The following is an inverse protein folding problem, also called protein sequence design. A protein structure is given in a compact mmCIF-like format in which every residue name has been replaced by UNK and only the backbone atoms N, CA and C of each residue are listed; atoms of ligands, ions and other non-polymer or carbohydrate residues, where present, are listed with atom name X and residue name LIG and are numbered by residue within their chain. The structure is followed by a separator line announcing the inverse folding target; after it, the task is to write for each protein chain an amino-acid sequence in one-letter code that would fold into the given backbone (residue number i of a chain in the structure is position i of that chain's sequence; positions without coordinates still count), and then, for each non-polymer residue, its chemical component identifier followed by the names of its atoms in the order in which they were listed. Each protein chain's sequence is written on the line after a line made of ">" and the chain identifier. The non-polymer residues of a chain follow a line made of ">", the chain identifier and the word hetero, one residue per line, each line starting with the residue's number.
data_IF_299453321047
#
_entry.id   IF_299453321047
#
_cell.length_a   1.000
_cell.length_b   1.000
_cell.length_c   1.000
_cell.angle_alpha   90.00
_cell.angle_beta   90.00
_cell.angle_gamma   90.00
#
_symmetry.space_group_name_H-M   'P 1'
#
loop_
_entity.id
_entity.type
_entity.pdbx_description
1 polymer ?
#
# COMPACT_ATOMS: atom_id res chain seq x y z
N UNK A 1 4.03 -12.27 28.33
CA UNK A 1 3.09 -13.76 27.50
C UNK A 1 3.73 -15.27 26.80
N UNK A 2 5.15 -14.60 26.76
CA UNK A 2 5.69 -16.24 26.84
C UNK A 2 5.67 -17.11 27.79
N UNK A 3 5.92 -16.80 29.22
CA UNK A 3 5.56 -17.91 30.19
C UNK A 3 4.29 -17.91 30.55
N UNK A 4 3.56 -17.22 30.48
CA UNK A 4 1.63 -17.67 30.65
C UNK A 4 1.11 -18.41 30.08
N UNK A 5 2.09 -18.06 28.51
CA UNK A 5 1.69 -18.83 27.90
C UNK A 5 2.15 -20.80 27.79
N UNK A 6 3.46 -20.71 28.21
CA UNK A 6 4.01 -22.29 28.35
C UNK A 6 3.10 -22.69 29.39
N UNK A 7 2.74 -22.17 30.51
CA UNK A 7 2.15 -22.40 31.87
C UNK A 7 0.63 -23.01 31.49
N UNK A 8 -0.09 -22.45 30.12
CA UNK A 8 -1.12 -23.10 30.08
C UNK A 8 -1.38 -23.80 28.92
N UNK A 9 -0.25 -24.36 28.51
CA UNK A 9 0.07 -25.28 27.79
C UNK A 9 0.09 -26.90 28.34
N UNK A 10 0.61 -26.77 29.88
CA UNK A 10 1.21 -27.31 30.38
C UNK A 10 -0.18 -28.12 31.35
N UNK A 11 -0.64 -27.16 31.84
CA UNK A 11 -2.08 -27.25 32.85
C UNK A 11 -3.03 -28.08 32.04
N UNK A 12 -3.41 -27.24 30.54
CA UNK A 12 -4.84 -27.54 30.40
C UNK A 12 -4.43 -28.77 29.50
N UNK A 13 -3.22 -29.56 28.41
CA UNK A 13 -3.11 -30.20 27.45
C UNK A 13 -2.06 -31.45 27.90
N UNK A 14 -1.72 -31.40 29.12
CA UNK A 14 -0.94 -32.11 29.91
C UNK A 14 0.61 -32.59 28.51
N UNK A 15 0.84 -31.25 28.17
CA UNK A 15 1.94 -31.22 27.09
C UNK A 15 3.09 -30.33 26.85
N UNK A 16 4.42 -30.78 27.26
CA UNK A 16 5.21 -29.82 27.13
C UNK A 16 5.97 -29.81 26.04
N UNK A 17 5.74 -27.97 24.90
CA UNK A 17 6.06 -28.18 23.76
C UNK A 17 7.48 -27.82 24.06
N UNK A 18 8.38 -28.02 22.87
CA UNK A 18 9.85 -27.68 22.08
C UNK A 18 9.81 -26.26 22.07
N UNK A 19 10.80 -25.33 22.30
CA UNK A 19 11.03 -24.18 22.17
C UNK A 19 10.64 -23.80 20.69
N UNK A 20 10.79 -24.24 19.56
CA UNK A 20 10.11 -24.09 18.44
C UNK A 20 8.83 -24.08 18.19
N UNK A 21 8.35 -25.58 18.91
CA UNK A 21 6.77 -25.93 18.97
C UNK A 21 6.02 -24.73 20.06
N UNK A 22 6.29 -24.25 20.53
CA UNK A 22 6.00 -23.09 21.29
C UNK A 22 5.78 -21.64 20.48
N UNK A 23 6.94 -21.65 19.62
CA UNK A 23 7.05 -20.19 18.72
C UNK A 23 5.27 -20.28 18.19
N UNK A 24 5.54 -21.34 16.98
CA UNK A 24 4.51 -21.89 16.30
C UNK A 24 2.89 -21.84 16.71
N UNK A 25 2.69 -22.52 18.30
CA UNK A 25 1.71 -22.57 18.82
C UNK A 25 1.22 -20.90 19.95
N UNK A 26 2.29 -20.13 19.84
CA UNK A 26 2.38 -18.90 20.55
C UNK A 26 1.69 -17.97 19.37
N UNK A 27 2.15 -17.77 17.92
CA UNK A 27 2.21 -17.52 16.80
C UNK A 27 0.88 -17.05 16.63
N UNK A 28 0.29 -18.54 16.42
CA UNK A 28 -0.83 -18.86 16.01
C UNK A 28 -2.10 -18.55 17.23
N UNK A 29 -2.09 -18.22 18.36
CA UNK A 29 -2.96 -18.02 19.09
C UNK A 29 -2.20 -16.27 19.39
N UNK A 30 -1.74 -15.58 18.80
CA UNK A 30 -1.57 -14.15 19.00
C UNK A 30 -2.49 -13.57 17.94
N UNK A 31 -2.59 -14.29 16.83
CA UNK A 31 -2.99 -13.88 15.57
C UNK A 31 -4.57 -14.25 15.57
N UNK A 32 -4.96 -15.20 16.18
CA UNK A 32 -6.43 -15.72 16.43
C UNK A 32 -6.58 -14.66 17.24
N UNK A 33 -6.38 -14.11 18.61
CA UNK A 33 -6.85 -13.23 19.59
C UNK A 33 -7.19 -11.77 18.51
N UNK A 34 -5.95 -11.42 17.69
CA UNK A 34 -6.33 -10.43 17.00
C UNK A 34 -7.28 -10.31 16.59
N UNK A 35 -6.82 -11.50 15.45
CA UNK A 35 -8.25 -11.08 14.51
C UNK A 35 -9.62 -11.19 14.96
N UNK A 36 -9.46 -12.23 15.74
CA UNK A 36 -11.06 -12.31 16.65
C UNK A 36 -11.68 -11.46 17.76
N UNK A 37 -10.52 -11.08 18.07
CA UNK A 37 -10.59 -9.86 19.36
C UNK A 37 -11.73 -10.99 20.78
N UNK A 38 -10.38 -11.82 20.40
CA UNK A 38 -11.05 -13.18 21.60
C UNK A 38 -10.05 -13.24 23.17
N UNK A 39 -10.42 -13.47 24.07
CA UNK A 39 -9.43 -13.42 25.22
C UNK A 39 -8.56 -14.72 24.79
N UNK A 40 -6.84 -14.74 25.43
CA UNK A 40 -6.57 -16.25 25.61
C UNK A 40 -7.16 -17.34 26.19
N UNK A 41 -7.77 -17.13 26.98
CA UNK A 41 -8.78 -18.43 27.68
C UNK A 41 -9.49 -18.78 26.57
N UNK A 42 -10.41 -18.09 26.06
CA UNK A 42 -11.34 -18.27 24.98
C UNK A 42 -10.83 -19.08 24.18
N UNK A 43 -9.82 -18.85 23.81
CA UNK A 43 -9.06 -19.64 22.65
C UNK A 43 -8.62 -21.05 23.00
N UNK A 44 -8.21 -20.95 24.31
CA UNK A 44 -7.63 -22.39 24.96
C UNK A 44 -9.08 -22.97 25.60
N UNK A 45 -10.17 -22.80 25.76
CA UNK A 45 -11.12 -23.44 25.85
C UNK A 45 -12.03 -23.91 24.63
N UNK A 46 -11.76 -23.27 23.53
CA UNK A 46 -12.07 -23.67 22.07
C UNK A 46 -11.25 -24.82 21.76
N UNK A 47 -9.99 -25.02 22.46
CA UNK A 47 -8.87 -25.72 21.82
C UNK A 47 -9.17 -27.33 22.57
N UNK A 48 -9.52 -26.90 23.95
CA UNK A 48 -9.79 -27.93 24.65
C UNK A 48 -11.06 -28.87 24.28
N UNK A 49 -11.82 -28.42 23.43
CA UNK A 49 -13.79 -28.76 22.78
C UNK A 49 -13.43 -29.10 21.58
N UNK A 50 -12.16 -28.83 20.96
CA UNK A 50 -12.15 -28.90 19.40
C UNK A 50 -10.92 -29.93 19.03
N UNK A 51 -10.14 -29.67 19.87
CA UNK A 51 -8.60 -30.69 19.57
C UNK A 51 -8.73 -32.14 20.14
N UNK A 52 -8.44 -32.86 19.29
CA UNK A 52 -8.27 -34.15 19.40
C UNK A 52 -7.13 -34.68 20.35
N UNK A 53 -6.53 -33.59 20.77
CA UNK A 53 -5.15 -33.22 22.03
C UNK A 53 -5.21 -34.89 22.35
N UNK A 54 -5.77 -35.01 23.29
CA UNK A 54 -6.17 -35.95 24.24
C UNK A 54 -6.12 -37.92 23.57
N UNK A 55 -6.30 -37.51 22.45
CA UNK A 55 -6.40 -38.91 21.82
C UNK A 55 -5.10 -39.09 21.25
N UNK A 56 -3.65 -38.31 21.52
CA UNK A 56 -2.77 -38.21 20.72
C UNK A 56 -1.35 -38.59 22.07
N UNK A 57 -0.16 -38.62 21.71
CA UNK A 57 0.77 -38.52 22.47
C UNK A 57 2.00 -38.08 21.90
N UNK A 58 3.18 -37.30 22.53
CA UNK A 58 4.49 -37.14 22.19
C UNK A 58 4.27 -36.11 21.37
N UNK A 59 4.89 -36.18 20.05
CA UNK A 59 4.95 -35.27 18.96
C UNK A 59 3.52 -35.03 18.47
N UNK A 60 3.02 -36.02 18.40
CA UNK A 60 1.30 -36.02 17.27
C UNK A 60 0.44 -35.08 18.56
N UNK A 61 0.65 -34.98 19.93
CA UNK A 61 0.05 -33.71 20.19
C UNK A 61 0.56 -32.15 19.69
N UNK A 62 1.57 -31.81 19.75
CA UNK A 62 1.42 -30.73 18.93
C UNK A 62 1.25 -30.75 17.80
N UNK A 63 0.66 -31.37 16.60
CA UNK A 63 0.66 -31.67 15.43
C UNK A 63 -0.98 -31.35 15.49
N UNK A 64 -1.84 -31.82 16.53
CA UNK A 64 -2.66 -32.06 16.54
C UNK A 64 -3.58 -30.68 17.25
N UNK A 65 -3.00 -30.11 17.60
CA UNK A 65 -2.81 -28.64 18.52
C UNK A 65 -2.66 -27.67 17.40
N UNK A 66 -1.53 -27.70 16.96
CA UNK A 66 -1.17 -26.92 15.41
C UNK A 66 -2.56 -26.96 14.49
N UNK A 67 -2.90 -28.31 14.14
CA UNK A 67 -4.03 -28.04 12.82
C UNK A 67 -5.29 -27.34 13.07
N UNK A 68 -5.42 -27.84 14.61
CA UNK A 68 -6.51 -27.12 15.35
C UNK A 68 -6.82 -25.26 15.11
N UNK A 69 -5.42 -25.08 15.54
CA UNK A 69 -5.28 -23.48 15.48
C UNK A 69 -5.15 -22.75 14.43
N UNK A 70 -4.53 -24.13 13.16
CA UNK A 70 -4.57 -23.60 11.86
C UNK A 70 -5.88 -23.35 11.01
N UNK A 71 -6.82 -24.70 11.45
CA UNK A 71 -7.94 -24.18 11.35
C UNK A 71 -9.31 -22.99 11.44
N UNK A 72 -9.01 -22.36 12.80
CA UNK A 72 -9.02 -21.44 13.87
C UNK A 72 -8.77 -20.46 13.25
N UNK A 73 -7.57 -20.04 12.79
CA UNK A 73 -6.89 -18.83 12.63
C UNK A 73 -7.22 -18.41 10.74
N UNK A 74 -7.75 -19.51 9.58
CA UNK A 74 -7.63 -19.84 8.68
C UNK A 74 -9.27 -20.60 7.91
N UNK A 75 -10.12 -19.94 8.61
CA UNK A 75 -11.22 -21.01 8.74
C UNK A 75 -12.14 -21.35 7.23
N UNK A 76 -12.00 -20.05 6.33
CA UNK A 76 -12.69 -20.43 5.38
C UNK A 76 -12.01 -20.86 4.00
N UNK A 77 -10.60 -20.94 4.47
CA UNK A 77 -9.64 -21.87 3.66
C UNK A 77 -9.89 -23.32 3.89
N UNK A 78 -9.71 -23.28 5.50
CA UNK A 78 -9.89 -24.52 5.84
C UNK A 78 -11.33 -25.10 5.67
N UNK A 79 -12.14 -24.56 5.56
CA UNK A 79 -13.53 -25.25 4.79
C UNK A 79 -13.50 -25.57 2.91
N UNK A 80 -12.70 -25.00 2.65
CA UNK A 80 -12.33 -25.45 1.05
C UNK A 80 -11.29 -26.33 0.80
N UNK A 81 -10.43 -25.97 1.29
CA UNK A 81 -8.91 -27.23 0.89
C UNK A 81 -7.81 -27.41 2.14
N UNK A 82 -7.31 -28.08 1.68
CA UNK A 82 -6.10 -28.25 2.98
C UNK A 82 -5.11 -27.20 2.41
N UNK A 83 -4.99 -26.93 4.35
CA UNK A 83 -3.69 -25.82 4.37
C UNK A 83 -2.12 -26.16 4.28
N UNK A 84 -1.23 -26.28 3.44
CA UNK A 84 0.11 -26.27 3.34
C UNK A 84 0.62 -25.75 4.22
N UNK A 85 1.05 -26.23 5.51
CA UNK A 85 2.10 -25.43 6.38
C UNK A 85 3.35 -24.38 5.80
N UNK A 86 4.23 -25.01 4.85
CA UNK A 86 4.48 -24.08 4.11
C UNK A 86 4.36 -22.99 3.31
N UNK A 87 3.22 -22.85 2.87
CA UNK A 87 2.26 -21.90 2.50
C UNK A 87 2.01 -20.25 3.87
N UNK A 88 2.48 -20.99 5.17
CA UNK A 88 2.10 -19.91 6.33
C UNK A 88 3.26 -19.13 6.39
N UNK A 89 3.12 -18.12 6.53
CA UNK A 89 4.07 -17.07 7.03
C UNK A 89 3.95 -16.95 8.47
N UNK A 90 4.67 -17.55 9.58
CA UNK A 90 4.66 -17.23 10.96
C UNK A 90 5.71 -16.34 11.35
N UNK A 91 5.22 -14.91 11.38
CA UNK A 91 6.81 -14.00 12.14
C UNK A 91 6.62 -14.53 13.02
N UNK A 92 8.31 -14.50 13.92
CA UNK A 92 8.77 -14.51 14.54
C UNK A 92 8.06 -13.16 15.88
N UNK A 93 7.24 -13.03 17.47
CA UNK A 93 6.56 -12.11 18.16
C UNK A 93 8.19 -11.44 18.09
N UNK A 94 7.75 -10.33 18.33
CA UNK A 94 8.83 -9.39 18.67
C UNK A 94 8.19 -8.38 19.55
N UNK A 95 8.39 -7.63 20.92
CA UNK A 95 8.32 -6.52 21.17
C UNK A 95 7.87 -5.45 20.55
N UNK A 96 6.59 -4.74 20.40
CA UNK A 96 6.56 -3.32 19.63
C UNK A 96 7.57 -2.41 20.22
N UNK A 97 7.99 -1.88 18.92
CA UNK A 97 8.57 -0.04 19.71
C UNK A 97 7.24 0.31 20.30
N UNK A 98 7.83 0.94 21.69
CA UNK A 98 7.01 1.33 22.79
C UNK A 98 6.54 2.47 22.85
N UNK A 99 7.33 3.22 21.68
CA UNK A 99 6.62 5.03 21.50
C UNK A 99 5.24 4.87 21.04
N UNK A 100 4.08 5.50 21.71
CA UNK A 100 2.90 5.61 21.14
C UNK A 100 3.16 6.37 19.69
N UNK A 101 3.43 5.94 18.85
CA UNK A 101 3.66 6.33 17.48
C UNK A 101 2.24 7.31 17.06
N UNK A 102 1.88 8.30 17.20
CA UNK A 102 1.19 9.25 16.59
C UNK A 102 1.74 9.95 15.08
N UNK A 103 0.80 9.23 14.51
CA UNK A 103 1.59 9.83 12.78
C UNK A 103 0.48 11.19 13.35
N UNK A 104 1.31 12.38 13.07
CA UNK A 104 0.97 14.38 13.08
C UNK A 104 0.40 14.15 11.68
N UNK A 105 -0.36 14.78 11.62
CA UNK A 105 -1.78 14.99 10.96
C UNK A 105 -1.38 15.91 9.96
N UNK A 106 -0.33 17.05 10.27
CA UNK A 106 0.50 18.19 9.47
C UNK A 106 1.75 17.65 9.58
N UNK A 107 2.45 17.61 8.03
CA UNK A 107 4.17 16.78 8.24
C UNK A 107 4.99 18.33 8.53
N UNK A 108 5.84 17.92 8.93
CA UNK A 108 7.02 18.70 9.44
C UNK A 108 8.18 18.16 9.55
N UNK A 109 8.94 18.45 8.78
CA UNK A 109 10.40 17.34 8.91
C UNK A 109 11.45 17.91 10.28
N UNK A 110 11.83 16.59 10.71
CA UNK A 110 12.82 16.74 11.77
C UNK A 110 13.69 17.39 11.42
N UNK A 111 14.43 17.46 10.22
CA UNK A 111 15.87 17.85 9.53
C UNK A 111 15.35 17.90 8.10
N UNK A 112 16.72 18.88 7.52
CA UNK A 112 16.31 18.73 5.93
C UNK A 112 17.89 18.79 5.91
N UNK A 113 17.99 17.73 4.34
CA UNK A 113 19.31 17.68 4.07
C UNK A 113 19.05 18.04 2.74
N UNK A 114 20.43 18.96 1.87
CA UNK A 114 20.71 19.38 0.48
C UNK A 114 21.76 18.70 0.28
N UNK A 115 21.90 18.43 -0.84
CA UNK A 115 23.05 17.82 -1.90
C UNK A 115 23.86 19.45 -2.77
N UNK A 116 25.02 20.04 -2.44
CA UNK A 116 25.78 20.59 -2.89
C UNK A 116 24.79 21.16 -3.88
N UNK A 117 24.75 20.44 -4.97
CA UNK A 117 24.42 20.62 -6.52
C UNK A 117 22.68 21.33 -6.84
N UNK A 118 22.51 21.19 -5.66
CA UNK A 118 20.93 21.90 -5.92
C UNK A 118 20.38 22.51 -4.46
N UNK A 119 21.77 23.20 -3.11
CA UNK A 119 21.64 24.10 -2.60
C UNK A 119 21.18 25.43 -3.02
N UNK A 120 20.64 25.78 -4.44
CA UNK A 120 19.85 27.22 -4.60
C UNK A 120 18.81 26.54 -5.39
N UNK A 121 18.41 25.93 -5.24
CA UNK A 121 17.41 25.05 -5.84
C UNK A 121 15.74 26.08 -5.22
N UNK A 122 14.67 26.16 -6.19
CA UNK A 122 13.52 26.77 -5.40
C UNK A 122 12.56 25.44 -4.52
N UNK A 123 12.90 24.77 -4.72
CA UNK A 123 12.39 23.52 -3.79
C UNK A 123 13.19 24.19 -2.32
N UNK A 124 14.31 23.89 -2.30
CA UNK A 124 14.88 24.49 -1.01
C UNK A 124 14.66 25.33 -0.67
N UNK A 125 13.97 26.81 -1.35
CA UNK A 125 13.59 28.00 -0.71
C UNK A 125 12.24 27.81 -0.22
N UNK A 126 11.55 27.08 -0.93
CA UNK A 126 10.02 26.83 -0.62
C UNK A 126 10.11 25.51 0.95
N UNK A 127 11.19 24.78 1.02
CA UNK A 127 11.02 24.41 2.61
C UNK A 127 11.63 25.38 3.20
N UNK A 128 12.59 25.89 3.19
CA UNK A 128 13.36 26.94 4.05
C UNK A 128 11.87 27.96 4.33
N UNK A 129 11.23 28.49 3.60
CA UNK A 129 10.28 29.81 3.38
C UNK A 129 8.77 28.90 4.57
N UNK A 130 8.68 27.57 4.40
CA UNK A 130 7.76 27.24 4.79
C UNK A 130 8.09 26.40 6.47
N UNK A 131 9.60 26.05 6.79
CA UNK A 131 10.03 25.37 7.80
C UNK A 131 11.12 26.41 8.51
N UNK A 132 10.93 27.59 8.38
CA UNK A 132 12.12 28.37 8.92
C UNK A 132 12.75 28.05 10.20
N UNK A 133 12.20 27.66 10.91
CA UNK A 133 13.24 27.00 12.10
C UNK A 133 13.96 25.58 11.93
N UNK A 134 13.72 25.16 11.12
CA UNK A 134 14.18 23.13 11.00
C UNK A 134 15.96 23.27 10.13
N UNK A 135 16.61 22.77 11.04
CA UNK A 135 18.15 22.64 10.36
C UNK A 135 18.15 22.48 9.32
N UNK A 136 18.64 23.01 8.48
CA UNK A 136 18.71 22.81 6.99
C UNK A 136 20.95 22.10 7.19
N UNK A 137 21.22 20.72 7.02
CA UNK A 137 22.79 20.43 6.72
C UNK A 137 22.49 19.77 4.71
N UNK A 138 24.07 20.60 4.53
CA UNK A 138 24.32 19.97 3.34
C UNK A 138 24.84 18.70 3.39
N UNK A 139 24.55 18.35 2.13
CA UNK A 139 25.16 16.72 2.22
C UNK A 139 26.09 16.54 0.63
N UNK A 140 27.21 15.86 0.43
CA UNK A 140 28.27 15.86 -0.64
C UNK A 140 26.41 14.90 -1.54
N UNK A 141 26.37 13.57 -1.10
CA UNK A 141 25.39 12.88 -1.71
C UNK A 141 24.40 12.04 -0.87
N UNK A 142 23.20 11.94 -1.42
CA UNK A 142 22.63 11.03 -0.11
C UNK A 142 23.02 10.05 -0.10
N UNK A 143 22.90 9.20 -1.11
CA UNK A 143 23.53 7.56 -1.36
C UNK A 143 24.57 7.24 -0.39
N UNK A 144 25.30 8.48 -0.12
CA UNK A 144 27.06 8.38 0.73
C UNK A 144 27.04 8.57 1.58
N UNK A 145 25.65 9.83 2.04
CA UNK A 145 25.26 9.51 3.74
C UNK A 145 24.55 8.23 3.84
N UNK A 146 23.66 7.77 3.33
CA UNK A 146 23.22 6.62 3.99
C UNK A 146 24.23 5.75 3.77
N UNK A 147 24.99 5.49 3.25
CA UNK A 147 25.89 4.26 3.49
C UNK A 147 26.51 4.27 4.27
N UNK A 148 26.81 5.40 5.15
CA UNK A 148 27.60 5.95 6.04
C UNK A 148 26.93 5.65 7.69
N UNK A 149 25.61 6.15 7.62
CA UNK A 149 24.78 6.18 8.53
C UNK A 149 23.65 4.90 8.56
N UNK A 150 23.84 4.01 9.34
CA UNK A 150 23.10 2.80 9.94
C UNK A 150 21.51 2.92 10.63
N UNK A 151 20.38 3.48 9.77
CA UNK A 151 19.11 3.24 10.53
C UNK A 151 18.28 2.48 11.27
N UNK A 152 17.83 2.37 12.21
CA UNK A 152 17.03 1.34 12.68
C UNK A 152 15.55 1.67 12.56
N UNK A 153 14.75 0.27 12.49
CA UNK A 153 13.47 0.81 12.60
C UNK A 153 12.98 1.96 13.22
N UNK A 154 13.50 1.93 14.47
CA UNK A 154 12.74 3.21 15.24
C UNK A 154 13.09 4.66 14.84
N UNK A 155 13.99 4.93 13.58
CA UNK A 155 14.36 5.87 13.40
C UNK A 155 13.42 6.33 12.04
N UNK A 156 13.35 5.29 11.76
CA UNK A 156 11.96 5.20 10.37
C UNK A 156 10.92 6.07 10.54
N UNK A 157 10.65 6.83 11.93
CA UNK A 157 9.57 7.52 12.61
C UNK A 157 10.24 9.15 12.07
N UNK A 158 11.41 9.28 12.00
CA UNK A 158 11.78 10.58 11.69
C UNK A 158 11.86 11.37 10.37
N UNK A 159 11.08 12.06 10.25
CA UNK A 159 10.39 12.50 9.16
C UNK A 159 11.51 13.76 8.41
N UNK A 160 12.72 12.93 7.96
CA UNK A 160 13.53 13.25 7.40
C UNK A 160 13.35 13.84 5.98
N UNK A 161 13.96 15.07 5.41
CA UNK A 161 13.26 15.38 3.80
C UNK A 161 15.16 15.54 3.37
N UNK A 162 15.21 14.94 2.02
CA UNK A 162 16.16 14.90 1.48
C UNK A 162 16.23 15.62 0.03
N UNK A 163 16.52 16.85 -0.01
CA UNK A 163 16.74 17.66 -1.59
C UNK A 163 17.55 17.26 -2.32
N UNK A 164 17.97 16.38 -3.66
CA UNK A 164 19.08 16.19 -3.99
C UNK A 164 18.34 15.91 -5.55
N UNK A 165 19.73 16.05 -6.38
CA UNK A 165 19.74 16.05 -7.64
C UNK A 165 19.71 14.52 -8.29
N UNK A 166 18.39 14.12 -8.95
CA UNK A 166 18.60 13.05 -9.50
C UNK A 166 19.81 12.71 -10.38
N UNK A 167 20.07 11.74 -11.01
CA UNK A 167 21.53 11.42 -11.88
C UNK A 167 21.35 10.26 -12.50
N UNK A 168 19.91 9.66 -13.04
CA UNK A 168 19.92 8.67 -13.50
C UNK A 168 18.60 7.52 -13.82
N UNK A 169 17.69 7.84 -12.94
CA UNK A 169 16.81 6.39 -12.76
C UNK A 169 15.70 7.45 -12.98
N UNK A 170 15.27 8.03 -14.20
CA UNK A 170 14.33 9.19 -14.25
C UNK A 170 13.05 8.57 -14.79
N UNK A 171 12.77 7.55 -15.57
CA UNK A 171 12.08 7.07 -16.13
C UNK A 171 11.78 5.58 -15.96
N UNK A 172 11.07 4.82 -15.44
CA UNK A 172 11.11 3.05 -15.75
C UNK A 172 9.69 2.53 -15.62
N UNK A 173 10.21 1.43 -16.17
CA UNK A 173 8.62 0.78 -15.99
C UNK A 173 8.15 0.22 -14.79
N UNK A 174 6.67 0.66 -14.35
CA UNK A 174 6.10 -0.38 -12.99
C UNK A 174 6.86 -1.89 -12.98
N UNK A 175 7.65 -1.83 -11.20
CA UNK A 175 7.94 -3.34 -11.31
C UNK A 175 6.96 -4.03 -11.10
N UNK A 176 6.15 -4.63 -11.67
CA UNK A 176 5.47 -5.71 -12.01
C UNK A 176 5.79 -6.82 -11.22
N UNK A 177 5.17 -8.09 -10.60
CA UNK A 177 5.49 -9.28 -10.48
C UNK A 177 5.64 -10.05 -11.41
N UNK A 178 6.87 -10.77 -11.39
CA UNK A 178 7.28 -11.88 -12.20
C UNK A 178 5.78 -12.39 -12.63
N UNK A 179 5.49 -12.86 -13.92
CA UNK A 179 4.16 -13.72 -14.30
C UNK A 179 3.29 -13.33 -13.90
N UNK A 180 2.79 -12.06 -13.71
CA UNK A 180 1.32 -11.35 -13.68
C UNK A 180 1.62 -10.37 -14.65
N UNK A 181 0.32 -10.12 -14.98
CA UNK A 181 0.27 -9.10 -16.01
C UNK A 181 0.26 -7.57 -15.89
N UNK A 182 0.99 -6.90 -16.64
CA UNK A 182 1.10 -5.54 -16.54
C UNK A 182 -0.19 -4.91 -17.38
N UNK A 183 -0.45 -3.82 -17.19
CA UNK A 183 -1.25 -2.47 -17.49
C UNK A 183 -0.28 -1.93 -18.08
N UNK A 184 0.79 -2.01 -18.41
CA UNK A 184 1.91 -1.07 -19.55
C UNK A 184 2.01 0.12 -18.83
N UNK A 185 2.27 0.36 -17.43
CA UNK A 185 2.25 1.80 -16.59
C UNK A 185 3.37 2.22 -16.45
N UNK A 186 4.29 3.05 -16.68
CA UNK A 186 5.65 3.66 -16.66
C UNK A 186 5.20 4.60 -15.62
N UNK A 187 6.55 5.08 -14.79
CA UNK A 187 6.77 6.17 -14.03
C UNK A 187 7.78 6.81 -14.21
N UNK A 188 7.33 8.06 -14.28
CA UNK A 188 8.48 9.57 -13.84
C UNK A 188 8.65 9.08 -12.28
N UNK A 189 10.21 8.90 -12.32
CA UNK A 189 10.98 8.34 -10.98
C UNK A 189 10.97 10.33 -9.66
N UNK A 190 9.83 10.75 -9.57
CA UNK A 190 10.03 12.00 -8.94
C UNK A 190 10.22 11.73 -7.30
N UNK A 191 10.41 11.25 -6.97
CA UNK A 191 11.49 10.91 -5.74
C UNK A 191 11.14 9.52 -4.82
N UNK A 192 10.88 9.57 -3.74
CA UNK A 192 11.03 8.73 -2.90
C UNK A 192 10.50 8.20 -1.35
N UNK A 193 9.73 7.82 -1.11
CA UNK A 193 9.02 8.09 0.30
C UNK A 193 8.01 8.73 0.66
N UNK A 194 6.85 8.85 1.73
CA UNK A 194 5.82 9.54 1.35
C UNK A 194 5.53 10.10 2.85
N UNK A 195 4.58 10.61 3.11
CA UNK A 195 4.56 11.58 4.53
C UNK A 195 3.12 11.27 5.36
N UNK A 196 2.24 9.86 4.58
CA UNK A 196 1.09 9.25 5.29
C UNK A 196 1.52 8.51 6.40
N UNK A 197 2.40 7.79 5.34
CA UNK A 197 3.09 6.47 6.72
C UNK A 197 1.73 4.90 6.76
N UNK A 198 1.32 4.81 5.56
CA UNK A 198 -0.19 3.97 5.93
C UNK A 198 0.93 2.86 6.24
N UNK A 199 0.35 2.15 7.29
CA UNK A 199 0.84 0.85 7.96
C UNK A 199 0.74 -0.27 7.16
N UNK A 200 0.13 -0.83 6.22
CA UNK A 200 0.45 -1.33 4.77
C UNK A 200 1.04 -1.36 3.52
N UNK A 201 1.92 0.26 3.37
CA UNK A 201 2.48 0.52 2.67
C UNK A 201 3.78 -0.13 1.92
N UNK A 202 4.70 -0.70 1.29
CA UNK A 202 5.49 -1.32 0.72
C UNK A 202 6.93 -0.94 0.92
N UNK A 203 6.71 0.86 0.82
CA UNK A 203 7.61 1.43 0.93
C UNK A 203 8.28 1.85 2.56
N UNK A 204 7.76 0.84 3.36
CA UNK A 204 8.07 0.69 5.01
C UNK A 204 9.30 0.22 5.04
N UNK A 205 9.04 -1.31 3.95
CA UNK A 205 10.12 -2.20 3.61
C UNK A 205 10.91 -1.80 2.76
N UNK A 206 10.73 -1.04 1.28
CA UNK A 206 12.25 -0.37 0.76
C UNK A 206 12.77 0.31 0.98
N UNK A 207 12.43 1.85 2.11
CA UNK A 207 13.07 2.21 2.32
C UNK A 207 13.96 1.81 3.81
N UNK A 208 15.24 1.44 3.27
CA UNK A 208 16.55 1.29 4.13
C UNK A 208 16.48 2.46 4.75
N UNK A 209 15.99 3.68 5.04
CA UNK A 209 16.36 4.90 5.89
C UNK A 209 15.32 5.45 5.59
N UNK A 210 15.36 6.48 6.84
CA UNK A 210 13.94 7.09 7.45
C UNK A 210 14.13 8.47 6.99
N UNK A 211 13.04 8.96 6.04
CA UNK A 211 12.84 9.92 5.34
C UNK A 211 12.31 10.14 4.00
N UNK A 212 12.35 11.58 3.61
CA UNK A 212 11.22 11.58 1.50
C UNK A 212 12.59 12.07 0.90
N UNK A 213 12.95 11.95 -0.27
CA UNK A 213 13.63 12.03 -1.06
C UNK A 213 12.76 12.93 -2.57
N UNK A 214 13.30 14.02 -2.32
CA UNK A 214 12.61 15.21 -3.23
C UNK A 214 14.05 15.69 -4.21
N UNK A 215 13.57 15.08 -5.78
CA UNK A 215 14.55 15.60 -6.39
C UNK A 215 14.22 17.18 -7.10
N UNK A 216 15.50 17.56 -7.00
CA UNK A 216 15.36 19.38 -7.36
C UNK A 216 15.75 19.84 -8.71
N UNK A 217 16.05 19.10 -9.25
CA UNK A 217 16.37 18.91 -11.10
C UNK A 217 15.38 18.87 -11.90
N UNK A 218 14.44 19.38 -11.70
CA UNK A 218 13.06 19.07 -13.00
C UNK A 218 13.44 19.24 -14.18
N UNK A 219 14.24 20.07 -14.83
CA UNK A 219 14.54 19.99 -16.13
C UNK A 219 15.49 18.91 -16.63
N UNK A 220 15.88 18.21 -15.71
CA UNK A 220 16.98 17.07 -16.54
C UNK A 220 15.55 15.52 -16.47
N UNK A 221 14.51 15.65 -16.10
CA UNK A 221 13.34 14.93 -15.76
C UNK A 221 12.61 15.34 -17.83
N UNK A 222 12.99 16.39 -17.49
CA UNK A 222 11.83 16.93 -19.07
C UNK A 222 12.78 16.73 -20.06
N UNK A 223 14.02 17.01 -19.82
CA UNK A 223 15.06 16.40 -20.76
C UNK A 223 15.04 14.95 -21.21
N UNK A 224 15.27 14.15 -19.99
CA UNK A 224 15.02 12.76 -19.88
C UNK A 224 13.70 12.05 -20.43
N UNK A 225 12.48 12.74 -20.69
CA UNK A 225 11.40 12.19 -21.12
C UNK A 225 11.14 12.46 -22.62
N UNK A 226 11.39 13.75 -22.77
CA UNK A 226 11.96 14.04 -24.35
C UNK A 226 12.53 13.34 -25.04
N UNK A 227 13.84 12.63 -24.55
CA UNK A 227 14.92 11.96 -25.32
C UNK A 227 14.06 9.89 -25.35
N UNK A 228 13.21 9.88 -23.98
CA UNK A 228 12.17 8.52 -24.48
C UNK A 228 11.49 8.57 -25.47
N UNK A 229 10.48 10.18 -25.01
CA UNK A 229 9.35 9.69 -25.73
C UNK A 229 9.69 9.56 -27.59
N UNK A 230 10.17 10.03 -27.90
CA UNK A 230 10.98 10.25 -29.77
C UNK A 230 11.09 8.43 -29.94
N UNK A 231 11.42 7.73 -29.36
CA UNK A 231 11.42 6.23 -29.32
C UNK A 231 10.06 5.70 -29.17
N UNK A 232 8.79 6.29 -28.70
CA UNK A 232 7.09 6.04 -28.42
C UNK A 232 6.55 5.65 -29.76
N UNK A 233 5.97 4.35 -30.37
CA UNK A 233 5.19 3.97 -31.09
C UNK A 233 3.87 4.24 -31.30
N UNK A 234 3.23 4.24 -29.57
CA UNK A 234 1.86 4.83 -29.73
C UNK A 234 2.30 5.64 -28.35
N UNK A 235 0.83 5.85 -27.73
CA UNK A 235 0.61 6.79 -26.51
C UNK A 235 0.98 5.96 -25.24
N UNK A 236 1.60 6.01 -24.20
CA UNK A 236 1.76 5.59 -23.06
C UNK A 236 1.16 5.88 -21.48
N UNK A 237 0.75 5.36 -20.83
CA UNK A 237 0.35 5.54 -19.07
C UNK A 237 1.50 6.31 -18.81
N UNK A 238 1.63 7.15 -17.77
CA UNK A 238 2.79 8.01 -17.09
C UNK A 238 2.61 8.15 -15.67
N UNK A 239 2.91 7.45 -14.87
CA UNK A 239 2.57 9.45 -13.53
C UNK A 239 3.96 9.18 -12.46
N UNK A 240 3.42 9.68 -11.29
CA UNK A 240 4.63 9.72 -10.18
C UNK A 240 4.00 9.23 -9.11
N UNK A 241 3.14 8.60 -8.75
CA UNK A 241 2.73 7.97 -7.86
C UNK A 241 2.96 6.78 -7.25
N UNK A 242 4.09 6.07 -7.76
CA UNK A 242 4.63 4.60 -7.32
C UNK A 242 5.12 4.98 -6.11
N UNK A 243 6.33 5.47 -5.96
CA UNK A 243 7.05 5.47 -4.58
C UNK A 243 7.20 6.68 -3.87
N UNK A 244 6.22 7.80 -4.06
CA UNK A 244 5.56 8.68 -3.73
C UNK A 244 4.24 8.63 -3.85
N UNK A 245 3.62 9.70 -3.06
CA UNK A 245 2.21 10.53 -3.33
C UNK A 245 2.66 11.92 -4.02
N UNK A 246 1.84 11.84 -4.85
CA UNK A 246 1.56 12.76 -6.03
C UNK A 246 1.39 14.18 -5.51
N UNK A 247 1.05 14.06 -4.47
CA UNK A 247 0.36 15.58 -4.25
C UNK A 247 0.38 15.88 -2.74
N UNK A 248 1.11 15.02 -1.75
CA UNK A 248 0.83 14.66 -0.14
C UNK A 248 1.48 16.12 0.43
N UNK A 249 2.72 16.55 -0.52
CA UNK A 249 3.50 17.55 -0.25
C UNK A 249 3.54 18.93 -1.52
N UNK A 250 2.82 18.87 -2.19
CA UNK A 250 2.60 19.64 -3.48
C UNK A 250 2.70 21.46 -3.08
N UNK A 251 1.62 21.52 -1.77
CA UNK A 251 1.80 22.84 -1.39
C UNK A 251 3.42 23.18 -1.13
N UNK A 252 4.28 22.71 -0.97
CA UNK A 252 5.78 22.83 -0.76
C UNK A 252 6.61 22.47 -2.04
N UNK A 253 6.52 21.34 -2.27
CA UNK A 253 7.42 21.31 -3.80
C UNK A 253 7.17 21.70 -5.22
N UNK A 254 5.71 22.36 -5.51
CA UNK A 254 4.65 22.62 -6.75
C UNK A 254 5.18 22.05 -7.72
N UNK A 255 5.35 20.53 -7.23
CA UNK A 255 5.35 19.53 -8.37
C UNK A 255 4.63 19.52 -9.88
N UNK A 256 3.40 19.76 -9.44
CA UNK A 256 2.73 20.07 -10.59
C UNK A 256 2.28 20.77 -11.46
N UNK A 257 2.85 22.13 -10.60
CA UNK A 257 3.23 23.49 -11.21
C UNK A 257 3.79 23.45 -12.67
N UNK A 258 5.24 22.56 -12.60
CA UNK A 258 6.01 21.87 -13.65
C UNK A 258 5.36 21.34 -14.01
N UNK A 259 5.17 20.20 -13.90
CA UNK A 259 4.50 19.09 -14.49
C UNK A 259 3.37 19.10 -15.50
N UNK A 260 2.50 19.40 -14.99
CA UNK A 260 1.30 19.62 -15.79
C UNK A 260 1.30 20.62 -17.22
N UNK A 261 1.86 22.10 -16.91
CA UNK A 261 2.29 22.91 -18.26
C UNK A 261 3.07 21.87 -18.80
N UNK A 262 3.82 21.00 -18.55
CA UNK A 262 5.20 20.07 -19.68
C UNK A 262 4.21 19.47 -20.21
N UNK A 263 3.63 18.64 -19.49
CA UNK A 263 3.12 17.20 -19.93
C UNK A 263 1.61 17.25 -20.87
N UNK A 264 1.25 18.65 -20.60
CA UNK A 264 -0.50 18.75 -21.24
C UNK A 264 -0.09 18.55 -22.96
N UNK A 265 0.62 18.83 -23.28
CA UNK A 265 0.75 18.75 -25.03
C UNK A 265 1.87 17.63 -25.55
N UNK A 266 1.81 16.65 -24.33
CA UNK A 266 2.69 15.20 -24.54
C UNK A 266 1.84 14.19 -25.17
N UNK A 267 1.90 13.75 -25.78
CA UNK A 267 1.65 12.10 -26.41
C UNK A 267 0.80 10.91 -25.51
N UNK A 268 0.65 11.61 -24.43
CA UNK A 268 0.59 10.58 -23.06
C UNK A 268 -0.43 10.92 -22.02
N UNK A 269 -1.02 9.85 -21.55
CA UNK A 269 -1.47 9.80 -20.44
C UNK A 269 -0.61 9.87 -18.88
N UNK A 270 -1.13 11.61 -18.75
CA UNK A 270 -0.05 11.35 -17.49
C UNK A 270 -0.88 11.76 -16.01
N UNK A 271 -0.74 10.68 -15.72
CA UNK A 271 -1.23 10.66 -14.18
C UNK A 271 -0.66 11.35 -12.65
N UNK A 272 -1.04 11.77 -12.00
CA UNK A 272 -0.84 12.40 -10.75
C UNK A 272 -2.26 11.61 -9.30
N UNK A 273 -1.37 10.55 -8.77
CA UNK A 273 -2.04 9.52 -7.45
C UNK A 273 -1.75 9.94 -6.64
N UNK A 274 -2.77 9.69 -5.57
CA UNK A 274 -2.71 10.15 -4.67
C UNK A 274 -3.56 9.98 -3.63
N UNK A 275 -3.76 10.07 -1.85
CA UNK A 275 -4.32 10.14 -1.38
C UNK A 275 -4.77 11.41 -0.12
N UNK A 276 -4.54 12.92 -0.81
CA UNK A 276 -4.70 14.19 -0.25
C UNK A 276 -5.66 14.18 -0.79
N UNK A 277 -6.02 15.29 0.16
CA UNK A 277 -6.77 16.63 -0.46
C UNK A 277 -6.20 17.63 -0.22
N UNK A 278 -4.94 18.13 -0.93
CA UNK A 278 -4.07 19.49 -1.66
C UNK A 278 -4.39 19.44 -2.90
N UNK A 279 -5.23 20.32 -3.61
CA UNK A 279 -5.24 20.06 -4.90
C UNK A 279 -5.17 21.93 -5.81
N UNK A 280 -4.70 23.05 -4.31
CA UNK A 280 -4.71 24.10 -4.80
C UNK A 280 -3.93 24.41 -5.56
N UNK A 281 -2.91 23.95 -5.80
CA UNK A 281 -2.13 24.32 -7.12
C UNK A 281 -2.64 23.66 -8.75
N UNK A 282 -3.66 22.51 -8.36
CA UNK A 282 -4.22 21.76 -9.35
C UNK A 282 -5.50 23.03 -9.88
N UNK A 283 -5.82 23.75 -9.11
CA UNK A 283 -6.97 24.79 -9.58
C UNK A 283 -6.55 25.77 -9.86
N UNK A 284 -5.17 26.18 -9.94
CA UNK A 284 -4.57 27.83 -10.75
C UNK A 284 -4.22 27.23 -12.16
N UNK A 285 -3.81 25.71 -12.50
CA UNK A 285 -3.68 25.39 -13.71
C UNK A 285 -4.37 25.24 -14.52
N UNK A 286 -4.49 25.33 -15.76
CA UNK A 286 -5.26 24.83 -17.50
C UNK A 286 -5.25 23.36 -17.31
N UNK A 287 -6.16 22.53 -17.09
CA UNK A 287 -6.70 21.40 -17.19
C UNK A 287 -6.47 21.10 -18.63
N UNK A 288 -5.66 19.45 -18.58
CA UNK A 288 -5.76 18.85 -20.38
C UNK A 288 -6.99 17.58 -20.23
N UNK A 289 -7.42 17.05 -21.33
CA UNK A 289 -7.89 15.72 -20.96
C UNK A 289 -6.97 14.31 -21.15
N UNK A 290 -5.14 14.87 -21.36
CA UNK A 290 -4.33 13.85 -20.99
C UNK A 290 -4.02 13.76 -19.47
N UNK A 291 -4.24 14.68 -18.76
CA UNK A 291 -3.63 15.02 -17.34
C UNK A 291 -4.62 14.00 -16.31
N UNK A 292 -4.75 13.20 -15.91
CA UNK A 292 -5.65 12.82 -15.24
C UNK A 292 -5.22 12.73 -13.62
N UNK A 293 -6.16 13.12 -12.91
CA UNK A 293 -6.15 13.05 -11.03
C UNK A 293 -6.34 11.89 -10.85
N UNK A 294 -6.00 11.24 -10.29
CA UNK A 294 -6.29 9.56 -9.62
C UNK A 294 -6.05 9.72 -7.76
N UNK A 295 -7.29 9.25 -7.39
CA UNK A 295 -7.23 9.12 -5.53
C UNK A 295 -7.29 7.29 -5.96
N UNK A 296 -6.57 7.15 -4.39
CA UNK A 296 -6.75 5.74 -3.94
C UNK A 296 -7.86 5.61 -2.62
N UNK A 297 -8.66 4.88 -3.07
CA UNK A 297 -10.02 4.64 -2.03
C UNK A 297 -10.10 3.70 -1.14
N UNK A 298 -10.54 4.11 0.41
CA UNK A 298 -10.54 2.70 1.13
C UNK A 298 -11.69 3.60 1.90
N UNK A 299 -12.51 1.94 2.51
CA UNK A 299 -13.36 2.11 3.96
C UNK A 299 -12.80 3.44 4.60
N UNK A 300 -13.40 3.94 5.36
CA UNK A 300 -13.24 4.68 6.55
C UNK A 300 -12.78 4.70 7.33
N UNK A 301 -13.22 3.11 7.76
CA UNK A 301 -12.75 2.22 8.98
C UNK A 301 -11.22 2.16 8.47
N UNK A 302 -10.65 1.70 6.98
CA UNK A 302 -9.20 1.44 7.01
C UNK A 302 -8.34 2.61 6.54
N UNK A 303 -8.98 4.11 6.51
CA UNK A 303 -8.52 5.06 6.43
C UNK A 303 -8.39 5.53 8.06
N UNK A 304 -9.16 5.68 8.99
CA UNK A 304 -8.81 6.11 9.91
C UNK A 304 -8.10 5.20 10.73
N UNK A 305 -7.91 4.24 10.59
CA UNK A 305 -6.90 2.60 11.37
C UNK A 305 -5.63 2.96 10.86
N UNK A 306 -5.45 2.56 9.28
CA UNK A 306 -3.95 2.56 9.08
C UNK A 306 -3.45 3.43 7.74
N UNK A 307 -4.80 4.22 7.37
CA UNK A 307 -3.73 5.78 6.66
C UNK A 307 -4.28 6.70 7.34
N UNK A 308 -3.69 6.80 8.69
CA UNK A 308 -3.90 8.18 9.73
C UNK A 308 -3.45 9.26 9.05
N UNK A 309 -2.82 9.53 8.34
CA UNK A 309 -2.42 10.81 8.05
C UNK A 309 -2.48 11.40 6.77
N UNK A 310 -3.63 10.67 5.76
CA UNK A 310 -4.33 10.64 4.56
C UNK A 310 -5.37 11.67 4.96
N UNK A 311 -5.65 11.88 3.47
CA UNK A 311 -7.31 12.64 3.98
C UNK A 311 -8.05 11.99 3.88
N UNK A 312 -9.46 12.47 4.91
CA UNK A 312 -10.78 11.28 4.98
C UNK A 312 -11.50 10.91 3.21
N UNK A 313 -12.05 9.85 3.60
CA UNK A 313 -12.73 9.33 2.19
C UNK A 313 -13.63 10.82 1.78
N UNK A 314 -14.03 10.95 2.24
CA UNK A 314 -14.94 12.22 2.11
C UNK A 314 -14.23 13.63 1.48
N UNK A 315 -12.93 13.99 2.46
CA UNK A 315 -12.25 14.80 1.63
C UNK A 315 -11.50 14.60 0.33
N UNK A 316 -11.07 13.07 0.08
CA UNK A 316 -10.78 12.64 -1.45
C UNK A 316 -11.81 12.60 -2.45
N UNK A 317 -12.95 12.12 -2.00
CA UNK A 317 -14.18 12.42 -3.22
C UNK A 317 -14.54 14.07 -3.43
N UNK A 318 -14.39 14.77 -2.10
CA UNK A 318 -14.71 16.10 -2.28
C UNK A 318 -13.74 17.09 -3.60
N UNK A 319 -12.45 16.56 -3.40
CA UNK A 319 -11.35 17.16 -3.69
C UNK A 319 -11.38 16.41 -5.42
N UNK A 320 -11.51 15.20 -5.55
CA UNK A 320 -12.06 15.07 -6.66
C UNK A 320 -12.94 15.85 -7.98
N UNK A 321 -14.00 15.85 -7.17
CA UNK A 321 -15.12 16.24 -7.92
C UNK A 321 -14.67 18.03 -7.76
N UNK A 322 -13.90 18.62 -7.29
CA UNK A 322 -13.46 20.14 -7.39
C UNK A 322 -12.73 19.87 -8.78
N UNK A 323 -11.76 18.97 -8.82
CA UNK A 323 -10.60 18.48 -9.86
C UNK A 323 -11.57 18.30 -11.05
N UNK A 324 -12.54 17.06 -11.12
CA UNK A 324 -13.12 16.90 -12.09
C UNK A 324 -14.52 18.20 -12.70
N UNK A 325 -14.94 19.04 -11.77
CA UNK A 325 -15.29 20.22 -12.12
C UNK A 325 -14.56 21.55 -12.77
N UNK A 326 -12.92 21.27 -12.50
CA UNK A 326 -12.03 22.27 -12.94
C UNK A 326 -11.33 21.60 -14.66
N UNK A 327 -12.11 20.56 -15.16
CA UNK A 327 -11.71 20.31 -16.36
C UNK A 327 -10.85 19.26 -16.65
N UNK A 328 -10.42 18.57 -15.66
CA UNK A 328 -9.68 17.19 -15.52
C UNK A 328 -10.55 16.57 -15.65
N UNK A 329 -9.49 15.53 -16.33
CA UNK A 329 -9.83 13.51 -16.38
C UNK A 329 -9.79 12.94 -14.66
N UNK A 330 -10.28 12.34 -13.85
CA UNK A 330 -10.18 11.90 -12.78
C UNK A 330 -10.31 10.36 -12.68
N UNK A 331 -9.65 9.74 -12.10
CA UNK A 331 -9.41 8.05 -11.85
C UNK A 331 -9.41 7.35 -10.43
N UNK A 332 -9.45 6.05 -10.20
CA UNK A 332 -9.51 5.64 -8.92
C UNK A 332 -8.98 4.41 -8.55
N UNK A 333 -8.42 4.23 -7.73
CA UNK A 333 -7.32 3.09 -7.54
C UNK A 333 -8.27 2.30 -5.89
N UNK A 334 -9.01 1.29 -6.01
CA UNK A 334 -9.11 0.59 -4.90
C UNK A 334 -8.00 -0.49 -4.45
N UNK A 335 -6.50 -0.18 -4.17
CA UNK A 335 -5.63 -0.97 -4.17
C UNK A 335 -5.02 -0.42 -2.35
N UNK A 336 -4.87 -1.11 -1.58
CA UNK A 336 -5.27 -2.49 -1.20
C UNK A 336 -6.38 -2.60 -1.23
N UNK A 337 -7.50 -3.59 -2.00
CA UNK A 337 -8.86 -4.47 -1.80
C UNK A 337 -8.44 -5.24 -0.24
N UNK A 338 -8.78 -5.20 0.83
CA UNK A 338 -8.78 -5.49 2.34
C UNK A 338 -9.91 -6.80 2.84
N UNK A 339 -9.79 -7.87 2.58
CA UNK A 339 -10.92 -8.93 3.45
C UNK A 339 -11.11 -8.89 4.45
N UNK A 340 -11.87 -7.76 4.98
CA UNK A 340 -12.60 -7.73 6.22
C UNK A 340 -13.91 -8.45 6.55
N UNK A 341 -14.14 -8.21 8.27
CA UNK A 341 -15.64 -8.81 8.65
C UNK A 341 -16.80 -7.44 7.65
N UNK A 342 -17.52 -7.67 6.95
CA UNK A 342 -18.21 -6.63 6.35
C UNK A 342 -18.12 -6.29 5.30
N UNK A 343 -16.52 -6.59 4.42
CA UNK A 343 -16.47 -6.35 3.92
C UNK A 343 -16.95 -5.57 2.20
N UNK A 344 -17.67 -6.44 1.93
CA UNK A 344 -18.97 -6.00 0.65
C UNK A 344 -19.69 -4.84 1.46
N UNK A 345 -20.28 -4.32 2.26
CA UNK A 345 -20.70 -3.00 2.84
C UNK A 345 -20.43 -1.97 2.48
N UNK A 346 -18.87 -2.16 3.73
CA UNK A 346 -17.82 -0.93 3.35
C UNK A 346 -17.36 -0.81 2.41
N UNK A 347 -17.09 -1.64 1.07
CA UNK A 347 -16.67 -0.99 -0.25
C UNK A 347 -17.75 -0.50 -0.82
N UNK A 348 -19.33 -1.17 -0.75
CA UNK A 348 -20.26 -0.66 -1.13
C UNK A 348 -20.33 0.80 -0.76
N UNK A 349 -20.48 1.26 0.14
CA UNK A 349 -20.38 2.63 0.29
C UNK A 349 -19.48 3.28 -0.04
N UNK A 350 -18.47 2.71 -0.53
CA UNK A 350 -17.11 4.14 -0.82
C UNK A 350 -17.69 4.09 -2.25
N UNK A 351 -18.46 3.06 -2.83
CA UNK A 351 -18.96 3.07 -4.23
C UNK A 351 -20.05 4.11 -4.68
N UNK A 352 -20.71 3.67 -3.64
CA UNK A 352 -22.11 4.40 -3.60
C UNK A 352 -22.03 5.94 -3.90
N UNK A 353 -20.85 6.38 -2.57
CA UNK A 353 -20.28 7.83 -2.18
C UNK A 353 -20.03 8.33 -3.53
N UNK A 354 -18.95 7.42 -3.94
CA UNK A 354 -18.14 7.84 -5.28
C UNK A 354 -19.11 8.32 -6.58
N UNK A 355 -20.17 7.22 -6.94
CA UNK A 355 -21.22 7.81 -7.77
C UNK A 355 -22.30 8.45 -7.43
N UNK A 356 -22.17 9.17 -6.53
CA UNK A 356 -23.06 9.98 -6.09
C UNK A 356 -22.61 11.78 -5.89
N UNK A 357 -21.24 11.40 -5.92
CA UNK A 357 -20.28 12.67 -6.22
C UNK A 357 -19.79 13.29 -7.24
N UNK A 358 -19.44 12.26 -8.42
CA UNK A 358 -18.38 12.62 -9.56
C UNK A 358 -19.29 12.12 -10.79
N UNK A 359 -19.10 12.45 -11.66
CA UNK A 359 -19.88 12.38 -13.12
C UNK A 359 -18.85 10.91 -13.61
N UNK A 360 -19.25 10.32 -14.01
CA UNK A 360 -19.00 9.39 -15.06
C UNK A 360 -18.75 9.23 -16.61
N UNK A 361 -18.04 9.00 -17.64
CA UNK A 361 -17.12 7.73 -17.06
C UNK A 361 -15.80 8.31 -16.01
N UNK A 362 -15.22 7.55 -16.07
CA UNK A 362 -13.48 7.93 -15.18
C UNK A 362 -12.56 7.55 -16.56
N UNK A 363 -11.49 8.50 -15.91
CA UNK A 363 -10.80 7.77 -17.15
C UNK A 363 -10.07 5.87 -16.85
N UNK A 364 -10.14 5.60 -15.94
CA UNK A 364 -10.25 4.32 -15.44
C UNK A 364 -10.57 3.90 -14.00
N UNK A 365 -10.66 2.40 -13.39
CA UNK A 365 -10.61 2.21 -11.92
C UNK A 365 -9.65 0.61 -12.07
N UNK A 366 -9.22 0.91 -11.20
CA UNK A 366 -8.13 -0.05 -10.70
C UNK A 366 -8.21 -0.87 -9.24
N UNK A 367 -8.05 -1.77 -9.79
CA UNK A 367 -8.50 -2.69 -8.18
C UNK A 367 -7.03 -4.08 -7.72
N UNK A 368 -6.25 -4.26 -6.78
CA UNK A 368 -5.71 -4.58 -6.35
C UNK A 368 -5.78 -5.26 -4.81
N UNK A 369 -5.89 -6.71 -4.85
CA UNK A 369 -6.44 -7.29 -3.58
C UNK A 369 -4.68 -7.07 -2.98
N UNK A 370 -5.25 -6.99 -1.56
CA UNK A 370 -3.80 -6.88 -0.11
C UNK A 370 -3.06 -7.78 -0.76
N UNK A 371 -1.66 -7.71 -0.97
CA UNK A 371 -0.22 -8.18 -0.98
C UNK A 371 1.40 -7.67 -0.28
N UNK A 372 1.86 -8.37 0.00
CA UNK A 372 2.74 -7.61 0.64
C UNK A 372 4.05 -8.79 0.60
N UNK A 373 5.21 -8.14 0.82
CA UNK A 373 6.72 -9.11 1.15
C UNK A 373 6.07 -9.61 2.42
N UNK A 374 6.93 -10.61 3.26
CA UNK A 374 6.56 -11.41 4.28
C UNK A 374 7.34 -10.42 5.49
N UNK A 375 8.39 -9.52 5.33
CA UNK A 375 9.14 -8.78 6.00
C UNK A 375 8.46 -7.35 6.33
N UNK A 376 7.12 -6.79 5.36
CA UNK A 376 6.45 -5.84 5.57
C UNK A 376 5.31 -6.14 6.75
N UNK A 377 4.93 -7.71 6.96
CA UNK A 377 4.12 -8.01 8.27
C UNK A 377 4.67 -7.64 9.49
N UNK A 378 6.11 -7.92 9.53
CA UNK A 378 7.39 -7.96 10.86
C UNK A 378 7.21 -6.16 10.59
N UNK A 379 7.48 -5.36 9.97
CA UNK A 379 7.97 -3.95 10.11
C UNK A 379 6.19 -3.23 10.51
N UNK A 380 5.12 -3.88 10.27
CA UNK A 380 3.96 -3.52 10.92
C UNK A 380 3.50 -3.74 12.01
N UNK A 381 4.08 -4.97 12.25
CA UNK A 381 3.70 -5.11 13.67
C UNK A 381 4.41 -4.13 14.71
N UNK A 382 5.81 -4.15 14.73
CA UNK A 382 6.82 -3.54 15.03
C UNK A 382 6.23 -2.22 15.40
N UNK A 383 5.62 -1.35 14.37
CA UNK A 383 5.64 -0.02 14.28
C UNK A 383 4.43 0.53 14.32
N UNK A 384 3.13 -0.63 13.95
CA UNK A 384 1.65 -0.19 14.33
C UNK A 384 1.08 -1.20 15.09
N UNK A 385 1.37 -2.25 16.46
CA UNK A 385 1.02 -2.82 16.76
C UNK A 385 -0.15 -3.09 16.92
N UNK A 386 -1.33 -1.41 16.93
CA UNK A 386 -2.70 -1.45 16.72
C UNK A 386 -3.15 -1.93 15.06
N UNK A 387 -2.60 -2.44 14.22
CA UNK A 387 -2.98 -2.80 12.76
C UNK A 387 -2.82 -4.46 12.90
N UNK A 388 -4.18 -4.63 12.62
CA UNK A 388 -4.53 -6.06 11.71
C UNK A 388 -4.57 -6.63 10.85
N UNK A 389 -4.42 -5.69 10.05
CA UNK A 389 -4.67 -5.76 8.55
C UNK A 389 -4.16 -6.90 7.95
N UNK A 390 -2.83 -7.90 8.64
CA UNK A 390 -1.99 -9.05 8.12
C UNK A 390 -2.61 -10.06 8.88
N UNK A 391 -3.51 -9.88 9.19
CA UNK A 391 -4.14 -11.41 10.00
C UNK A 391 -5.33 -12.07 9.60
N UNK A 392 -5.45 -11.19 8.34
CA UNK A 392 -6.47 -12.05 7.23
C UNK A 392 -6.45 -13.21 6.57
N UNK A 393 -6.54 -13.90 5.78
CA UNK A 393 -6.41 -15.45 5.30
C UNK A 393 -5.51 -15.11 4.04
N UNK A 394 -4.38 -14.58 4.95
CA UNK A 394 -3.28 -14.44 3.75
C UNK A 394 -1.85 -15.66 3.65
N UNK A 395 -1.63 -15.93 2.67
CA UNK A 395 -0.77 -17.09 2.46
C UNK A 395 0.60 -16.58 1.41
N UNK A 396 1.38 -17.37 1.42
CA UNK A 396 2.57 -17.04 0.64
C UNK A 396 2.22 -17.73 -1.05
N UNK A 397 1.98 -17.09 -2.10
CA UNK A 397 1.73 -16.86 -3.27
C UNK A 397 3.27 -17.95 -3.58
N UNK A 398 3.38 -17.75 -5.07
CA UNK A 398 4.12 -18.42 -6.12
C UNK A 398 5.45 -17.60 -5.84
N UNK A 399 4.90 -15.98 -6.17
CA UNK A 399 5.69 -15.04 -5.83
C UNK A 399 6.62 -14.73 -4.34
N UNK A 400 6.11 -15.51 -3.54
CA UNK A 400 6.66 -15.51 -1.98
C UNK A 400 5.97 -14.05 -1.62
N UNK A 401 5.00 -13.38 -2.05
CA UNK A 401 4.30 -12.87 -0.89
C UNK A 401 2.92 -13.21 -0.77
N UNK A 402 3.06 -12.38 0.41
CA UNK A 402 1.41 -12.64 1.53
C UNK A 402 0.46 -12.60 0.48
N UNK A 403 -0.45 -13.00 -0.13
CA UNK A 403 -1.47 -13.23 -0.78
C UNK A 403 -3.21 -13.87 -0.36
N UNK A 404 -4.26 -13.39 -0.40
CA UNK A 404 -5.33 -14.26 -0.25
C UNK A 404 -5.63 -15.25 -1.33
N UNK A 405 -5.90 -16.32 -0.79
CA UNK A 405 -6.15 -17.13 -1.75
C UNK A 405 -6.89 -17.31 -3.27
N UNK A 406 -6.81 -17.95 -4.13
CA UNK A 406 -7.97 -17.30 -4.89
C UNK A 406 -9.10 -17.22 -5.18
N UNK A 407 -9.96 -18.00 -4.38
CA UNK A 407 -11.40 -17.71 -4.18
C UNK A 407 -11.62 -16.87 -3.20
N UNK A 408 -11.10 -15.94 -2.57
CA UNK A 408 -11.45 -14.87 -1.87
C UNK A 408 -11.34 -13.49 -2.45
N UNK A 409 -10.29 -13.73 -3.82
CA UNK A 409 -9.86 -12.49 -4.41
C UNK A 409 -10.96 -12.79 -5.77
N UNK A 410 -11.28 -14.00 -5.63
CA UNK A 410 -12.47 -13.81 -6.84
C UNK A 410 -13.41 -13.53 -6.40
N UNK A 411 -14.14 -13.60 -5.38
CA UNK A 411 -14.93 -13.44 -4.75
C UNK A 411 -15.29 -11.60 -4.62
N UNK A 412 -14.06 -10.86 -4.02
CA UNK A 412 -13.66 -9.60 -3.73
C UNK A 412 -14.05 -8.91 -5.09
N UNK A 413 -13.32 -9.58 -6.34
CA UNK A 413 -13.40 -9.04 -7.80
C UNK A 413 -14.78 -9.06 -8.26
N UNK A 414 -15.52 -10.16 -7.98
CA UNK A 414 -16.33 -10.18 -8.42
C UNK A 414 -17.63 -9.09 -8.18
N UNK A 415 -17.74 -8.72 -6.59
CA UNK A 415 -18.71 -7.99 -6.21
C UNK A 415 -18.27 -6.85 -6.53
N UNK A 416 -17.12 -6.01 -6.35
CA UNK A 416 -16.71 -4.71 -6.10
C UNK A 416 -17.10 -4.36 -7.77
N UNK A 417 -16.71 -5.41 -8.69
CA UNK A 417 -17.30 -5.07 -10.08
C UNK A 417 -18.20 -4.94 -10.52
N UNK A 418 -18.80 -5.91 -9.91
CA UNK A 418 -20.39 -6.10 -9.85
C UNK A 418 -21.28 -4.56 -9.85
N UNK A 419 -20.90 -4.20 -8.59
CA UNK A 419 -21.40 -3.14 -7.92
C UNK A 419 -20.79 -2.11 -8.78
N UNK A 420 -19.52 -1.75 -9.09
CA UNK A 420 -19.29 -0.52 -10.18
C UNK A 420 -19.81 -0.51 -11.44
N UNK A 421 -20.39 -1.92 -11.93
CA UNK A 421 -20.85 -1.80 -13.49
C UNK A 421 -22.29 -1.84 -13.32
N UNK A 422 -23.04 -1.83 -11.96
CA UNK A 422 -24.26 -1.37 -11.65
C UNK A 422 -24.88 0.45 -12.11
N UNK A 423 -23.38 0.85 -11.82
CA UNK A 423 -23.42 2.21 -11.90
C UNK A 423 -22.72 3.02 -13.36
N UNK A 424 -21.71 2.29 -13.64
CA UNK A 424 -21.33 2.63 -14.97
C UNK A 424 -20.70 1.09 -15.80
N UNK A 425 -21.46 1.51 -16.63
CA UNK A 425 -20.51 0.08 -17.78
C UNK A 425 -19.49 1.07 -18.74
N UNK A 426 -19.05 2.35 -18.60
CA UNK A 426 -18.00 2.13 -19.49
C UNK A 426 -16.70 2.48 -19.17
N UNK A 427 -16.62 2.68 -17.71
CA UNK A 427 -15.25 3.30 -17.59
C UNK A 427 -14.57 1.93 -17.49
N UNK A 428 -13.49 1.87 -17.73
CA UNK A 428 -12.03 0.79 -18.05
C UNK A 428 -11.97 0.49 -16.40
N UNK A 429 -12.01 -1.11 -16.37
CA UNK A 429 -11.62 -1.80 -14.82
C UNK A 429 -10.11 -2.92 -15.20
N UNK A 430 -9.17 -2.22 -14.23
CA UNK A 430 -8.19 -3.43 -14.48
C UNK A 430 -8.11 -3.90 -13.30
N UNK A 431 -7.27 -5.38 -13.47
CA UNK A 431 -6.41 -5.31 -12.16
C UNK A 431 -5.04 -5.28 -12.21
N UNK A 432 -4.76 -4.51 -10.98
CA UNK A 432 -3.34 -4.04 -10.12
C UNK A 432 -2.43 -5.71 -10.01
N UNK A 433 -1.33 -6.47 -10.53
CA UNK A 433 -0.38 -7.20 -9.93
C UNK A 433 -1.40 -9.11 -9.58
N UNK A 434 -2.52 -9.16 -10.63
CA UNK A 434 -3.20 -10.31 -10.65
C UNK A 434 -2.48 -11.29 -12.20
N UNK A 435 -2.75 -12.72 -11.79
CA UNK A 435 -1.95 -13.26 -12.61
C UNK A 435 -3.12 -13.42 -13.69
N UNK A 436 -2.83 -14.19 -15.29
CA UNK A 436 -4.23 -14.51 -15.86
C UNK A 436 -4.91 -15.39 -15.56
N UNK A 437 -4.84 -16.07 -15.03
CA UNK A 437 -5.84 -16.50 -14.50
C UNK A 437 -7.06 -15.88 -13.60
N UNK A 438 -6.20 -14.97 -12.92
CA UNK A 438 -7.62 -14.41 -11.51
C UNK A 438 -8.56 -13.39 -13.00
N UNK A 439 -7.74 -12.64 -14.10
CA UNK A 439 -7.85 -11.91 -15.09
C UNK A 439 -9.42 -13.00 -15.56
N UNK A 440 -8.67 -14.04 -16.29
CA UNK A 440 -10.32 -14.99 -17.15
C UNK A 440 -11.09 -15.19 -16.86
N UNK A 441 -11.15 -15.56 -14.97
CA UNK A 441 -12.24 -15.64 -14.42
C UNK A 441 -12.99 -14.16 -14.16
N UNK A 442 -12.32 -13.30 -14.02
CA UNK A 442 -13.60 -11.66 -13.88
C UNK A 442 -13.75 -11.34 -14.99
N UNK A 443 -15.38 -11.50 -14.38
CA UNK A 443 -15.85 -10.70 -15.86
C UNK A 443 -16.12 -8.75 -15.66
N UNK A 444 -16.49 -8.14 -16.79
CA UNK A 444 -16.46 -6.60 -16.95
C UNK A 444 -15.25 -5.95 -16.59
N UNK A 445 -13.87 -6.43 -16.70
CA UNK A 445 -12.28 -5.95 -16.92
C UNK A 445 -12.51 -5.30 -18.64
N UNK A 446 -11.54 -4.49 -18.49
CA UNK A 446 -10.97 -4.29 -20.38
C UNK A 446 -10.46 -5.58 -20.91
N UNK A 447 -10.65 -5.33 -22.35
CA UNK A 447 -10.29 -6.62 -22.91
C UNK A 447 -8.72 -7.16 -22.65
N UNK A 448 -8.52 -8.32 -22.20
CA UNK A 448 -7.02 -9.16 -21.98
C UNK A 448 -6.25 -8.76 -23.11
N UNK A 449 -6.68 -9.25 -24.32
CA UNK A 449 -6.03 -9.34 -25.51
C UNK A 449 -4.76 -7.95 -25.80
N UNK A 450 -5.48 -6.67 -24.96
CA UNK A 450 -5.20 -5.42 -25.07
C UNK A 450 -4.76 -4.49 -24.12
N UNK A 451 -4.43 -4.60 -22.84
CA UNK A 451 -4.50 -4.08 -21.37
C UNK A 451 -4.29 -2.48 -21.95
N UNK A 452 -3.23 -2.86 -22.38
CA UNK A 452 -2.87 -1.40 -22.26
C UNK A 452 -3.28 0.05 -23.78
N UNK A 453 -3.86 -0.82 -24.59
CA UNK A 453 -4.34 -0.08 -25.71
C UNK A 453 -5.53 0.32 -24.88
N UNK A 454 -6.64 -0.98 -24.33
CA UNK A 454 -7.66 -0.52 -23.84
C UNK A 454 -7.60 0.42 -22.96
N UNK A 455 -7.01 1.04 -21.95
CA UNK A 455 -6.34 2.01 -21.03
C UNK A 455 -5.77 3.19 -21.44
N UNK A 456 -5.82 3.32 -22.88
CA UNK A 456 -5.31 4.42 -23.44
C UNK A 456 -6.03 5.35 -24.32
N UNK A 457 -7.50 4.37 -25.07
CA UNK A 457 -8.43 4.83 -25.77
C UNK A 457 -9.54 5.51 -24.80
#
# INVERSE_FOLDING_TARGET
>A
MKELCKSLFENNFSFQPSQNQFRVLGRLIFEIIRRENKSLCQVIDYLKETSPVDKHKGKNKFIALRDTLIKCRFPQTSQRQTIEPESIFLSELKEPLTDNWQVKSNFEPSKIFVEKDVEKSQLLANFAKKFPKIEVEEIDYYSRYLRKNKFTVSELKKPLVFIVKERGDFIKRCPCTKKHLSCGYWILNLGFGCPFDCSYCFLQQYSNFPGIILPANMEDFFTSFDKFSRNLKQPIRIGTGEFCDSLALDHITEYSKALIPYFKDKKVLFELKTKSNDIANLLTLKSSPNIIISWSLSPCFIVEKEEKATASLDQRLAAAAEVQAAGYSVGFHFDPLIHLKKWQNLYGEVIDKLYLKLKKPFAWISLGTLRSNRQLKTVTELRFPQSDIFYGELFLGEDKKLRYPDFIKKEIYKEIIGKIRHYDKKTPIYLCMENKQTWTSTKGLVDLSNIEASLIA
#
